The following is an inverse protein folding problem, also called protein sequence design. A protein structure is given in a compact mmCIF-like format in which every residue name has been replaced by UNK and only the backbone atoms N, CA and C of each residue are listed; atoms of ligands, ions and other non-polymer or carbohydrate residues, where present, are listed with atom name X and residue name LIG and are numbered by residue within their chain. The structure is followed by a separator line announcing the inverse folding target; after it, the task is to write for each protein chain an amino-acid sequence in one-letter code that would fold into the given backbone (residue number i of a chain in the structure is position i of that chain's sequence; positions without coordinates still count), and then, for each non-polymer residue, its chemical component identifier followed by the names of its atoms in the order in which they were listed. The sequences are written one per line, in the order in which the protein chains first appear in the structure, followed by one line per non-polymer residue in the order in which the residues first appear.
data_IF_663255347396
#
_entry.id   IF_663255347396
#
_cell.length_a   1.000
_cell.length_b   1.000
_cell.length_c   1.000
_cell.angle_alpha   90.00
_cell.angle_beta   90.00
_cell.angle_gamma   90.00
#
_symmetry.space_group_name_H-M   'P 1'
#
loop_
_entity.id
_entity.type
_entity.pdbx_description
1 polymer ?
#
# COMPACT_ATOMS: atom_id res chain seq x y z
N UNK A 1 51.79 -2.77 -16.60
CA UNK A 1 50.87 -2.29 -15.62
C UNK A 1 49.55 -2.35 -16.10
N UNK A 2 48.49 -3.49 -15.89
CA UNK A 2 47.23 -3.38 -16.37
C UNK A 2 46.25 -2.69 -15.27
N UNK A 3 45.43 -1.49 -16.68
CA UNK A 3 44.27 -1.28 -15.84
C UNK A 3 43.14 -2.31 -15.83
N UNK A 4 43.06 -2.81 -14.64
CA UNK A 4 41.31 -3.59 -14.05
C UNK A 4 40.59 -2.47 -14.30
N UNK A 5 39.66 -1.94 -15.19
CA UNK A 5 38.24 -1.81 -15.38
C UNK A 5 37.01 -2.81 -14.79
N UNK A 6 36.69 -2.44 -13.44
CA UNK A 6 35.91 -3.03 -13.09
C UNK A 6 34.31 -2.63 -13.79
N UNK A 7 33.43 -3.75 -14.31
CA UNK A 7 32.76 -3.53 -14.89
C UNK A 7 31.13 -2.83 -14.26
N UNK A 8 30.85 -1.37 -14.47
CA UNK A 8 30.40 -0.10 -14.00
C UNK A 8 28.71 -1.61 -14.24
N UNK A 9 28.65 -1.93 -13.00
CA UNK A 9 26.76 -2.65 -12.81
C UNK A 9 26.02 -1.61 -12.75
N UNK A 10 25.39 -1.15 -13.82
CA UNK A 10 24.37 0.01 -14.06
C UNK A 10 23.08 -0.89 -13.31
N UNK A 11 22.57 -0.42 -12.70
CA UNK A 11 21.66 -0.99 -11.50
C UNK A 11 20.50 -0.31 -12.33
N UNK A 12 20.03 -0.92 -13.44
CA UNK A 12 19.12 -0.08 -14.18
C UNK A 12 17.52 -0.30 -12.77
N UNK A 13 17.49 1.40 -12.86
CA UNK A 13 16.00 2.34 -12.35
C UNK A 13 15.34 1.61 -12.45
N UNK A 14 14.15 1.04 -11.86
CA UNK A 14 13.00 0.76 -12.44
C UNK A 14 11.73 1.67 -12.65
N UNK A 15 11.45 1.48 -13.49
CA UNK A 15 10.62 2.74 -14.29
C UNK A 15 9.37 3.39 -13.43
N UNK A 16 8.26 4.33 -13.47
CA UNK A 16 7.32 3.90 -12.68
C UNK A 16 6.30 3.45 -12.88
N UNK A 17 6.10 3.03 -14.32
CA UNK A 17 5.00 2.01 -14.74
C UNK A 17 5.47 0.83 -14.22
N UNK A 18 6.72 0.40 -14.72
CA UNK A 18 7.02 -1.14 -13.84
C UNK A 18 6.71 -1.19 -12.61
N UNK A 19 7.12 0.15 -11.49
CA UNK A 19 7.32 -0.02 -10.24
C UNK A 19 5.35 -0.17 -9.89
N UNK A 20 4.72 0.71 -10.43
CA UNK A 20 3.21 0.51 -10.37
C UNK A 20 2.40 -0.53 -10.81
N UNK A 21 3.53 -1.06 -11.93
CA UNK A 21 2.64 -2.46 -12.44
C UNK A 21 2.82 -3.69 -11.08
N UNK A 22 4.04 -4.08 -10.79
CA UNK A 22 5.10 -4.37 -9.60
C UNK A 22 3.89 -4.54 -8.39
N UNK A 23 3.69 -3.00 -7.88
CA UNK A 23 2.74 -3.04 -6.78
C UNK A 23 1.35 -3.37 -7.24
N UNK A 24 0.64 -3.23 -8.06
CA UNK A 24 -0.42 -3.97 -8.59
C UNK A 24 -0.43 -5.41 -8.45
N UNK A 25 0.28 -6.10 -8.84
CA UNK A 25 0.76 -7.84 -8.63
C UNK A 25 0.91 -7.65 -6.89
N UNK A 26 1.48 -7.31 -6.63
CA UNK A 26 1.74 -7.55 -4.82
C UNK A 26 0.28 -7.18 -4.48
N UNK A 27 -0.69 -6.49 -4.62
CA UNK A 27 -1.85 -6.39 -3.79
C UNK A 27 -2.55 -7.48 -4.34
N UNK A 28 -2.53 -8.11 -5.67
CA UNK A 28 -3.00 -9.65 -5.70
C UNK A 28 -2.27 -10.59 -5.23
N UNK A 29 -1.16 -10.80 -5.10
CA UNK A 29 -0.47 -11.63 -4.31
C UNK A 29 -0.86 -11.88 -3.42
N UNK A 30 -1.44 -10.63 -2.10
CA UNK A 30 -1.06 -10.22 -0.85
C UNK A 30 -2.81 -10.95 -0.35
N UNK A 31 -3.67 -10.31 -1.74
CA UNK A 31 -5.62 -10.78 -1.29
C UNK A 31 -5.38 -12.44 -1.79
N UNK A 32 -4.05 -13.59 -2.37
CA UNK A 32 -4.30 -14.95 -2.30
C UNK A 32 -3.56 -15.73 -1.91
N UNK A 33 -2.56 -14.55 -0.74
CA UNK A 33 -1.60 -15.70 -0.17
C UNK A 33 -1.93 -16.07 1.36
N UNK A 34 -1.66 -16.71 1.61
CA UNK A 34 -1.45 -17.77 2.70
C UNK A 34 -0.56 -17.05 4.42
N UNK A 35 -0.96 -17.22 5.19
CA UNK A 35 -0.06 -16.96 6.82
C UNK A 35 1.73 -17.08 6.43
N UNK A 36 1.45 -18.70 5.76
CA UNK A 36 3.17 -19.22 5.66
C UNK A 36 3.84 -18.27 4.35
N UNK A 37 2.97 -17.11 3.76
CA UNK A 37 3.58 -16.64 2.23
C UNK A 37 4.44 -15.42 3.01
N UNK A 38 3.80 -14.29 4.05
CA UNK A 38 3.97 -13.78 4.34
C UNK A 38 5.52 -12.81 4.89
N UNK A 39 6.50 -13.40 5.13
CA UNK A 39 7.41 -12.89 5.23
C UNK A 39 8.18 -13.21 3.82
N UNK A 40 7.66 -13.89 2.54
CA UNK A 40 8.54 -13.79 1.26
C UNK A 40 7.51 -12.14 1.01
N UNK A 41 6.17 -12.03 1.25
CA UNK A 41 5.59 -10.57 1.37
C UNK A 41 5.89 -9.44 1.19
N UNK A 42 6.33 -9.22 2.77
CA UNK A 42 6.72 -8.18 3.08
C UNK A 42 8.47 -8.25 2.71
N UNK A 43 9.37 -9.12 2.42
CA UNK A 43 10.37 -8.57 1.86
C UNK A 43 10.88 -8.04 0.43
N UNK A 44 9.49 -8.94 -0.27
CA UNK A 44 9.45 -8.18 -1.53
C UNK A 44 8.71 -7.01 -1.81
N UNK A 45 7.78 -6.51 -0.71
CA UNK A 45 7.31 -5.38 -0.41
C UNK A 45 8.73 -4.11 0.00
N UNK A 46 9.52 -4.64 0.69
CA UNK A 46 10.08 -3.49 1.27
C UNK A 46 11.27 -3.24 -0.21
N UNK A 47 11.78 -4.44 -0.83
CA UNK A 47 12.50 -4.50 -2.13
C UNK A 47 11.77 -3.53 -3.13
N UNK A 48 10.38 -3.45 -3.16
CA UNK A 48 9.63 -2.76 -4.28
C UNK A 48 10.17 -1.31 -3.63
N UNK A 49 9.78 -0.65 -2.42
CA UNK A 49 9.72 0.47 -1.58
C UNK A 49 11.22 0.97 -1.74
N UNK A 50 12.17 0.04 -1.16
CA UNK A 50 13.38 0.67 -1.58
C UNK A 50 14.13 0.79 -3.08
N UNK A 51 13.20 0.47 -4.01
CA UNK A 51 13.33 0.37 -5.42
C UNK A 51 12.41 1.93 -6.29
N UNK A 52 11.60 2.56 -5.08
CA UNK A 52 10.83 3.71 -5.82
C UNK A 52 11.39 4.45 -6.58
N UNK A 53 10.74 5.01 -7.70
CA UNK A 53 11.28 5.95 -8.28
C UNK A 53 11.50 7.16 -7.45
N UNK A 54 12.78 8.21 -8.22
CA UNK A 54 12.85 9.14 -7.18
C UNK A 54 12.15 10.21 -7.02
N UNK A 55 10.82 9.97 -7.80
CA UNK A 55 9.74 11.48 -7.67
C UNK A 55 8.94 11.09 -6.29
N UNK A 56 9.31 9.73 -5.78
CA UNK A 56 8.40 9.59 -4.32
C UNK A 56 9.71 9.92 -2.86
N UNK A 57 10.24 10.92 -2.67
CA UNK A 57 11.21 11.35 -2.12
C UNK A 57 10.94 11.19 -0.43
N UNK A 58 10.12 10.96 -0.43
CA UNK A 58 9.83 10.70 1.17
C UNK A 58 9.44 9.19 1.81
N UNK A 59 9.16 8.06 0.87
CA UNK A 59 8.98 6.52 0.79
C UNK A 59 10.27 5.62 1.37
N UNK A 60 11.55 6.26 0.97
CA UNK A 60 12.49 5.48 1.48
C UNK A 60 13.36 6.16 2.78
N UNK A 61 13.14 7.31 3.12
CA UNK A 61 13.66 7.92 4.40
C UNK A 61 13.35 7.13 5.41
N UNK A 62 12.20 6.61 5.87
CA UNK A 62 11.70 6.12 7.00
C UNK A 62 12.47 4.45 7.17
N UNK A 63 12.07 3.46 5.84
CA UNK A 63 12.64 2.12 5.82
C UNK A 63 13.36 1.33 6.93
N UNK A 64 13.58 0.23 7.70
CA UNK A 64 13.93 0.03 8.47
C UNK A 64 15.43 -0.26 7.47
N UNK A 65 16.70 -0.51 8.48
CA UNK A 65 17.92 -1.43 7.70
C UNK A 65 17.39 -2.49 7.22
N UNK A 66 17.87 -3.48 6.34
CA UNK A 66 17.36 -4.50 5.15
C UNK A 66 17.34 -5.81 6.78
N UNK A 67 18.76 -5.45 7.71
CA UNK A 67 18.46 -6.30 8.43
C UNK A 67 17.67 -6.85 9.91
N UNK A 68 17.30 -5.57 10.04
CA UNK A 68 16.16 -5.07 10.59
C UNK A 68 15.18 -5.85 10.39
N UNK A 69 14.59 -5.68 9.48
CA UNK A 69 13.50 -5.81 8.82
C UNK A 69 13.58 -7.82 8.75
N UNK A 70 14.37 -8.19 8.08
CA UNK A 70 14.73 -9.84 8.31
C UNK A 70 14.47 -10.27 9.38
N UNK A 71 15.15 -9.73 10.53
CA UNK A 71 14.64 -10.30 12.30
C UNK A 71 13.39 -10.09 12.54
N UNK A 72 13.05 -8.93 12.32
CA UNK A 72 11.17 -8.77 12.51
C UNK A 72 10.32 -10.45 11.69
N UNK A 73 10.83 -10.57 10.19
CA UNK A 73 10.27 -11.60 9.51
C UNK A 73 10.56 -13.06 10.34
N UNK A 74 12.02 -13.36 10.56
CA UNK A 74 12.66 -14.41 10.86
C UNK A 74 11.78 -14.75 12.22
N UNK A 75 11.62 -13.51 13.33
CA UNK A 75 10.71 -14.34 14.63
C UNK A 75 9.36 -14.04 14.77
N UNK A 76 8.31 -14.39 13.02
CA UNK A 76 7.76 -13.60 13.06
C UNK A 76 6.72 -13.15 13.37
N UNK A 77 7.35 -11.64 13.76
CA UNK A 77 6.59 -9.99 13.86
C UNK A 77 6.63 -9.78 12.74
N UNK A 78 5.41 -10.55 12.39
CA UNK A 78 4.98 -9.90 10.61
C UNK A 78 4.05 -8.73 10.76
N UNK A 79 3.41 -8.25 11.58
CA UNK A 79 2.60 -7.33 11.97
C UNK A 79 3.16 -5.82 12.30
N UNK A 80 4.35 -6.26 13.20
CA UNK A 80 5.27 -5.20 13.41
C UNK A 80 6.12 -4.93 12.12
N UNK A 81 6.63 -5.37 11.44
CA UNK A 81 7.50 -5.86 9.78
C UNK A 81 6.38 -5.26 8.94
N UNK A 82 5.41 -5.24 8.58
CA UNK A 82 4.17 -4.54 8.03
C UNK A 82 3.93 -3.00 8.49
N UNK A 83 3.93 -2.91 9.72
CA UNK A 83 4.05 -1.28 10.63
C UNK A 83 5.84 -0.30 9.97
N UNK A 84 6.09 -1.43 10.30
CA UNK A 84 7.44 -0.60 9.60
C UNK A 84 8.18 -0.42 8.61
N UNK A 85 7.12 -0.68 7.66
CA UNK A 85 7.17 -0.03 6.19
C UNK A 85 5.85 0.90 5.80
N UNK A 86 5.11 1.03 6.71
CA UNK A 86 4.43 2.53 6.27
C UNK A 86 5.28 3.72 7.28
N UNK A 87 5.22 4.88 6.11
CA UNK A 87 5.51 5.51 6.13
C UNK A 87 4.95 6.93 7.82
N UNK A 88 6.17 7.30 8.45
CA UNK A 88 5.71 7.66 9.74
C UNK A 88 4.34 9.04 9.87
N UNK A 89 3.61 9.53 8.75
CA UNK A 89 2.99 10.19 8.36
C UNK A 89 1.37 9.74 7.75
N UNK A 90 1.48 8.18 7.21
CA UNK A 90 0.59 7.49 7.07
C UNK A 90 -0.41 7.11 8.54
N UNK A 91 -1.48 7.14 8.26
CA UNK A 91 -2.95 6.26 8.75
C UNK A 91 -3.22 5.28 8.30
N UNK A 92 -3.59 4.29 9.31
CA UNK A 92 -4.22 2.90 8.82
C UNK A 92 -5.36 2.80 9.63
N UNK A 93 -6.35 2.12 9.61
CA UNK A 93 -7.51 1.58 10.24
C UNK A 93 -7.46 -0.10 9.96
N UNK A 94 -7.17 -0.82 11.14
CA UNK A 94 -7.19 -2.56 10.79
C UNK A 94 -8.57 -3.15 11.38
N UNK A 95 -9.09 -3.96 10.91
CA UNK A 95 -10.41 -4.30 11.35
C UNK A 95 -9.97 -6.36 11.14
N UNK A 96 -10.97 -7.34 11.91
CA UNK A 96 -10.41 -8.69 11.59
C UNK A 96 -12.08 -9.05 11.80
N UNK A 97 -13.15 -10.04 10.64
CA UNK A 97 -13.35 -10.67 10.58
C UNK A 97 -13.61 -11.83 11.96
N UNK A 98 -14.91 -12.25 12.51
CA UNK A 98 -15.07 -13.37 12.86
C UNK A 98 -14.80 -15.08 12.23
N UNK A 99 -14.73 -14.98 11.14
CA UNK A 99 -14.27 -15.72 9.62
C UNK A 99 -12.74 -15.97 9.74
N UNK A 100 -12.11 -14.61 10.72
CA UNK A 100 -10.27 -14.60 10.49
C UNK A 100 -10.15 -13.98 9.69
N UNK A 101 -10.73 -13.57 8.45
CA UNK A 101 -10.17 -12.26 7.39
C UNK A 101 -9.93 -11.20 7.95
N UNK A 102 -9.06 -10.47 7.62
CA UNK A 102 -8.45 -9.06 7.88
C UNK A 102 -8.63 -7.89 6.98
N UNK A 103 -9.11 -6.67 7.50
CA UNK A 103 -9.31 -5.77 6.32
C UNK A 103 -8.45 -4.94 7.14
N UNK A 104 -7.43 -4.09 6.14
CA UNK A 104 -6.81 -3.10 6.34
C UNK A 104 -7.67 -1.71 5.41
N UNK A 105 -7.31 -0.66 6.04
CA UNK A 105 -7.39 0.89 5.18
C UNK A 105 -6.13 1.60 5.54
N UNK A 106 -5.62 2.01 4.34
CA UNK A 106 -4.36 3.11 4.79
C UNK A 106 -4.61 4.22 4.10
N UNK A 107 -4.16 5.42 4.38
CA UNK A 107 -4.29 6.58 3.89
C UNK A 107 -2.94 6.89 3.93
N UNK A 108 -2.41 7.80 2.56
CA UNK A 108 -0.59 7.87 2.85
C UNK A 108 -1.10 9.83 2.60
N UNK A 109 -0.19 10.23 2.80
CA UNK A 109 -0.12 11.68 3.20
C UNK A 109 -0.24 12.45 1.53
N UNK A 110 -1.18 13.60 1.24
CA UNK A 110 -1.81 14.08 0.05
C UNK A 110 -2.41 13.50 -0.77
N UNK A 111 -2.72 12.14 -0.36
CA UNK A 111 -3.66 11.34 -1.06
C UNK A 111 -5.17 12.04 -0.23
N UNK A 112 -6.33 12.11 -1.11
CA UNK A 112 -7.39 12.51 -0.77
C UNK A 112 -8.63 10.89 -0.21
N UNK A 113 -8.33 9.79 -0.59
CA UNK A 113 -9.25 8.54 -0.18
C UNK A 113 -7.77 7.53 0.05
N UNK A 114 -8.35 6.81 0.99
CA UNK A 114 -7.81 5.66 1.57
C UNK A 114 -8.09 4.83 0.77
N UNK A 115 -7.03 3.20 1.08
CA UNK A 115 -7.03 2.38 -0.12
C UNK A 115 -7.43 1.59 0.97
N UNK A 116 -8.44 0.08 0.90
CA UNK A 116 -8.96 -0.71 1.45
C UNK A 116 -8.56 -1.86 0.78
N UNK A 117 -8.04 -2.69 1.25
CA UNK A 117 -7.86 -4.20 1.26
C UNK A 117 -8.05 -5.33 1.97
N UNK A 118 -8.50 -6.53 1.58
CA UNK A 118 -8.73 -7.80 2.48
C UNK A 118 -7.61 -8.84 2.10
N UNK A 119 -7.39 -9.28 3.55
CA UNK A 119 -6.51 -10.89 3.26
C UNK A 119 -6.60 -11.55 4.66
N UNK A 120 -6.29 -12.97 4.59
CA UNK A 120 -6.17 -13.47 5.66
C UNK A 120 -5.06 -13.48 6.69
N UNK A 121 -4.43 -12.04 6.71
CA UNK A 121 -3.65 -11.92 8.11
C UNK A 121 -3.40 -10.41 7.99
N UNK A 122 -3.68 -9.60 9.21
CA UNK A 122 -3.21 -8.40 9.68
C UNK A 122 -1.99 -7.62 8.44
N UNK A 123 -0.71 -8.69 8.82
CA UNK A 123 0.32 -8.15 7.83
C UNK A 123 -0.26 -8.24 6.43
N UNK A 124 -0.81 -8.80 5.93
CA UNK A 124 -1.34 -8.70 4.56
C UNK A 124 -2.05 -8.13 3.92
N UNK A 125 -2.76 -7.50 4.91
CA UNK A 125 -4.22 -6.61 4.36
C UNK A 125 -3.39 -5.06 4.46
N UNK A 126 -2.69 -5.17 5.42
CA UNK A 126 -2.00 -3.56 5.51
C UNK A 126 -0.44 -3.87 4.44
N UNK A 127 -0.09 -4.43 3.82
CA UNK A 127 0.34 -4.90 3.27
C UNK A 127 0.33 -4.46 1.58
N UNK A 128 -1.53 -5.13 1.10
CA UNK A 128 -2.12 -5.15 0.10
C UNK A 128 -2.64 -3.67 0.01
N UNK A 129 -3.36 -3.05 0.72
CA UNK A 129 -3.29 -1.60 0.90
C UNK A 129 -2.84 -0.37 0.62
N UNK A 130 -1.25 -0.69 1.90
CA UNK A 130 -0.12 0.26 1.30
C UNK A 130 0.11 0.02 -0.10
N UNK A 131 0.30 -1.02 -0.87
CA UNK A 131 0.81 -1.19 -2.24
C UNK A 131 -0.51 -0.43 -3.28
N UNK A 132 -1.90 -0.68 -2.83
CA UNK A 132 -2.79 -0.21 -3.67
C UNK A 132 -2.51 1.39 -3.37
N UNK A 133 -2.55 2.34 -2.27
CA UNK A 133 -2.07 3.33 -2.29
C UNK A 133 -1.03 4.16 -3.02
N UNK A 134 0.43 3.26 -2.80
CA UNK A 134 1.15 3.46 -3.95
C UNK A 134 1.22 3.64 -5.70
N UNK A 135 0.44 2.20 -5.80
CA UNK A 135 0.31 2.33 -6.64
C UNK A 135 -0.90 2.96 -7.48
N UNK A 136 -1.62 3.46 -7.34
CA UNK A 136 -2.87 5.02 -6.99
C UNK A 136 -1.66 5.88 -7.13
N UNK A 137 -1.23 6.69 -6.16
CA UNK A 137 -0.33 7.40 -5.55
C UNK A 137 0.85 7.76 -7.09
N UNK A 138 1.24 7.01 -7.62
CA UNK A 138 1.95 7.04 -8.89
C UNK A 138 1.36 7.29 -10.13
N UNK A 139 -0.28 7.27 -10.04
CA UNK A 139 -0.94 7.81 -11.42
C UNK A 139 -0.97 9.02 -11.57
N UNK A 140 -1.25 9.62 -9.74
CA UNK A 140 -1.41 11.13 -9.91
C UNK A 140 0.05 12.02 -10.03
N UNK A 141 1.09 11.79 -10.51
CA UNK A 141 2.26 12.25 -10.50
C UNK A 141 2.85 12.36 -12.20
N UNK A 142 2.00 12.53 -13.03
CA UNK A 142 2.21 12.39 -14.42
C UNK A 142 2.57 14.11 -14.60
N UNK A 143 3.53 13.85 -15.27
CA UNK A 143 3.94 15.52 -14.98
C UNK A 143 3.68 16.02 -16.18
N UNK A 144 2.72 16.16 -16.89
CA UNK A 144 2.05 16.58 -17.59
C UNK A 144 0.76 17.64 -17.25
N UNK A 145 0.67 17.49 -16.09
CA UNK A 145 -0.62 18.23 -15.31
C UNK A 145 0.05 19.85 -14.86
N UNK A 146 1.44 19.59 -14.80
CA UNK A 146 1.72 21.63 -14.41
C UNK A 146 1.94 22.33 -15.33
N UNK A 147 1.06 22.61 -16.31
CA UNK A 147 -0.30 23.86 -16.66
C UNK A 147 -1.05 24.29 -16.05
N UNK A 148 -1.23 25.17 -15.27
CA UNK A 148 -2.57 25.17 -14.49
C UNK A 148 -2.87 26.14 -13.25
N UNK A 149 -1.81 27.04 -13.13
CA UNK A 149 -1.88 27.87 -12.33
C UNK A 149 -3.56 28.22 -12.19
N UNK A 150 -4.50 27.77 -11.39
CA UNK A 150 -5.85 28.19 -11.50
C UNK A 150 -6.21 27.40 -9.98
N UNK A 151 -6.44 28.10 -9.14
CA UNK A 151 -7.98 27.42 -7.91
C UNK A 151 -9.13 27.29 -9.03
N UNK A 152 -9.28 26.34 -9.31
CA UNK A 152 -10.96 25.79 -9.16
C UNK A 152 -10.71 24.04 -9.09
N UNK A 153 -11.89 23.74 -7.63
CA UNK A 153 -12.27 22.55 -7.49
C UNK A 153 -12.56 21.90 -9.03
N UNK A 154 -12.69 20.90 -9.16
CA UNK A 154 -13.00 19.75 -9.74
C UNK A 154 -13.69 18.34 -8.95
N UNK A 155 -15.08 18.89 -8.47
CA UNK A 155 -15.30 17.59 -8.26
C UNK A 155 -15.62 16.54 -9.30
N UNK A 156 -15.14 15.23 -9.11
CA UNK A 156 -15.74 14.41 -9.60
C UNK A 156 -17.47 13.99 -9.22
N UNK A 157 -18.25 14.39 -10.45
CA UNK A 157 -19.52 13.75 -10.19
C UNK A 157 -19.70 12.49 -10.20
N UNK A 158 -19.83 12.13 -8.59
CA UNK A 158 -20.59 10.87 -8.57
C UNK A 158 -22.01 11.22 -9.03
N UNK A 159 -22.10 10.79 -10.42
CA UNK A 159 -23.40 9.97 -10.62
C UNK A 159 -23.75 8.64 -9.73
N UNK A 160 -23.31 8.35 -8.09
CA UNK A 160 -23.94 7.27 -7.66
C UNK A 160 -24.61 7.75 -6.38
N UNK A 161 -25.80 9.01 -6.72
CA UNK A 161 -26.89 8.70 -5.47
C UNK A 161 -27.44 7.09 -5.53
N UNK A 162 -27.00 6.49 -4.73
CA UNK A 162 -27.56 5.46 -4.30
C UNK A 162 -28.14 6.13 -2.92
N UNK A 163 -29.50 5.95 -2.68
CA UNK A 163 -30.52 6.36 -1.97
C UNK A 163 -30.05 5.78 -0.66
N UNK A 164 -29.54 6.33 0.51
CA UNK A 164 -28.91 5.91 1.76
C UNK A 164 -30.56 6.61 2.85
N UNK A 165 -31.67 6.01 1.94
CA UNK A 165 -32.61 6.38 3.06
C UNK A 165 -33.80 5.36 3.00
N UNK A 166 -33.60 4.36 3.33
CA UNK A 166 -34.53 3.04 3.55
C UNK A 166 -33.92 1.93 4.50
N UNK A 167 -33.23 2.13 5.54
CA UNK A 167 -33.32 1.06 6.59
C UNK A 167 -33.99 1.42 8.15
N UNK A 168 -35.31 1.66 7.68
CA UNK A 168 -36.05 1.74 8.75
C UNK A 168 -36.10 0.10 9.22
N UNK A 169 -35.51 0.11 10.88
CA UNK A 169 -35.69 -1.06 11.54
C UNK A 169 -37.42 -1.49 11.70
N UNK A 170 -37.98 -2.43 11.83
CA UNK A 170 -39.54 -2.70 11.80
C UNK A 170 -39.16 -3.08 13.13
N UNK A 171 -39.79 -2.01 13.86
CA UNK A 171 -40.63 -1.71 15.40
C UNK A 171 -41.82 -2.90 15.46
N UNK A 172 -41.58 -4.12 16.10
CA UNK A 172 -42.55 -4.69 17.03
C UNK A 172 -42.42 -6.52 16.59
N UNK A 173 -41.57 -6.53 17.19
CA UNK A 173 -41.87 -8.25 17.98
C UNK A 173 -42.04 -7.93 19.82
N UNK A 174 -42.98 -7.87 20.32
CA UNK A 174 -43.66 -8.05 21.44
C UNK A 174 -44.53 -9.50 21.50
N UNK A 175 -43.79 -10.37 21.99
CA UNK A 175 -44.27 -11.41 22.35
C UNK A 175 -45.05 -10.78 23.41
N UNK A 176 -46.31 -11.21 23.44
CA UNK A 176 -47.44 -11.69 24.64
C UNK A 176 -48.56 -12.24 23.85
#
# INVERSE_FOLDING_TARGET
MSKDIAPITRKLAMTMAEWRLRLAELCRDCASAQSEDEGDLLLKTYGLIAKAPQVQTGLHDHLPPMSTMQALVKMGAHDSAALALMPENASYILSRSIDGDCLASVILPDMDEEMTSEAQTPALSLLSALAACLASAAQGADPTATVGIGKTGRAWRSDLALDVEEWRVPEHAVLH
#
